data_IF_234571293394
#
_entry.id   IF_234571293394
#
_cell.length_a   1.000
_cell.length_b   1.000
_cell.length_c   1.000
_cell.angle_alpha   90.00
_cell.angle_beta   90.00
_cell.angle_gamma   90.00
#
_symmetry.space_group_name_H-M   'P 1'
#
loop_
_entity.id
_entity.type
_entity.pdbx_description
1 polymer ?
#
# COMPACT_ATOMS: atom_id res chain seq x y z
N UNK A 1 2.84 6.23 -12.46
CA UNK A 1 4.08 6.19 -12.21
C UNK A 1 4.16 5.18 -10.77
N UNK A 2 3.19 6.18 -10.17
CA UNK A 2 3.64 5.54 -8.20
C UNK A 2 2.85 4.07 -8.60
N UNK A 3 2.41 3.27 -9.26
CA UNK A 3 1.31 2.13 -9.33
C UNK A 3 3.21 1.19 -9.65
N UNK A 4 4.26 1.64 -10.39
CA UNK A 4 5.06 1.20 -11.11
C UNK A 4 6.48 1.20 -9.82
N UNK A 5 6.59 2.35 -9.38
CA UNK A 5 7.43 2.16 -8.34
C UNK A 5 6.77 1.42 -6.95
N UNK A 6 5.81 1.13 -6.80
CA UNK A 6 5.43 0.42 -5.34
C UNK A 6 5.31 -0.97 -6.14
N UNK A 7 5.15 -1.32 -7.23
CA UNK A 7 5.35 -2.56 -7.87
C UNK A 7 6.49 -3.36 -7.90
N UNK A 8 7.54 -2.24 -8.46
CA UNK A 8 9.20 -2.52 -8.47
C UNK A 8 9.56 -2.61 -7.19
N UNK A 9 9.51 -1.76 -6.02
CA UNK A 9 9.84 -1.75 -4.50
C UNK A 9 9.11 -2.73 -3.64
N UNK A 10 7.92 -3.43 -4.34
CA UNK A 10 7.34 -4.81 -3.47
C UNK A 10 8.28 -6.01 -3.78
N UNK A 11 8.27 -6.02 -5.22
CA UNK A 11 9.45 -6.94 -5.72
C UNK A 11 10.62 -7.12 -5.49
N UNK A 12 11.79 -5.91 -5.00
CA UNK A 12 12.93 -5.87 -4.50
C UNK A 12 13.08 -6.07 -3.13
N UNK A 13 11.63 -5.78 -2.41
CA UNK A 13 11.92 -6.02 -0.95
C UNK A 13 11.66 -7.43 -0.32
N UNK A 14 10.48 -8.07 -1.36
CA UNK A 14 10.50 -9.87 -1.34
C UNK A 14 11.75 -10.39 -1.49
N UNK A 15 12.37 -9.91 -2.24
CA UNK A 15 13.51 -10.83 -2.92
C UNK A 15 14.91 -10.24 -1.62
N UNK A 16 15.09 -9.06 -0.93
CA UNK A 16 16.28 -9.17 -0.32
C UNK A 16 15.92 -9.47 1.11
N UNK A 17 14.61 -9.28 1.19
CA UNK A 17 14.44 -9.27 3.20
C UNK A 17 13.44 -10.35 3.32
N UNK A 18 12.85 -11.48 2.30
CA UNK A 18 11.53 -12.55 2.96
C UNK A 18 12.18 -13.41 1.99
N UNK A 19 13.50 -13.76 1.38
CA UNK A 19 14.16 -14.95 0.83
C UNK A 19 13.65 -15.18 -0.52
N UNK A 20 12.48 -15.07 -1.05
CA UNK A 20 11.89 -15.11 -2.00
C UNK A 20 12.22 -15.12 -3.36
N UNK A 21 12.75 -15.90 -4.62
CA UNK A 21 13.39 -15.20 -5.11
C UNK A 21 12.27 -15.04 -6.60
N UNK A 22 11.11 -16.06 -6.35
CA UNK A 22 10.10 -16.63 -7.61
C UNK A 22 8.73 -16.87 -6.55
N UNK A 23 7.95 -16.36 -7.74
CA UNK A 23 6.22 -17.29 -7.49
C UNK A 23 5.80 -17.15 -6.12
N UNK A 24 5.96 -15.68 -5.68
CA UNK A 24 5.57 -15.29 -4.27
C UNK A 24 4.09 -14.53 -5.16
N UNK A 25 2.86 -14.88 -4.36
CA UNK A 25 1.69 -14.24 -4.67
C UNK A 25 1.10 -14.29 -3.46
N UNK A 26 0.00 -13.01 -3.23
CA UNK A 26 -0.92 -12.62 -2.19
C UNK A 26 0.09 -12.06 -1.12
N UNK A 27 1.11 -11.71 -1.14
CA UNK A 27 2.38 -10.61 -0.48
C UNK A 27 1.70 -8.89 -0.78
N UNK A 28 0.67 -7.64 -0.02
CA UNK A 28 0.54 -6.78 -0.14
C UNK A 28 1.52 -5.72 0.62
N UNK A 29 2.70 -5.46 -0.25
CA UNK A 29 3.54 -4.85 0.91
C UNK A 29 2.94 -3.17 0.67
N UNK A 30 1.80 -2.54 0.16
CA UNK A 30 1.57 -1.19 0.04
C UNK A 30 0.07 -1.09 -0.05
N UNK A 31 -0.44 -0.88 0.55
CA UNK A 31 -1.60 0.03 0.71
C UNK A 31 -2.02 0.47 -0.65
N UNK A 32 -3.70 0.11 -1.13
CA UNK A 32 -3.61 0.40 -2.47
C UNK A 32 -3.96 1.77 -2.59
N UNK A 33 -4.02 2.69 -2.35
CA UNK A 33 -3.85 4.02 -2.32
C UNK A 33 -3.08 4.43 -2.71
N UNK A 34 -2.78 6.18 -2.99
CA UNK A 34 -1.80 6.74 -2.78
C UNK A 34 -1.61 8.32 -2.26
N UNK A 35 -1.27 9.21 -1.70
CA UNK A 35 -1.18 10.65 -1.55
C UNK A 35 -0.65 10.93 -2.15
N UNK A 36 -0.72 12.56 -3.15
CA UNK A 36 0.50 13.43 -3.64
C UNK A 36 0.06 14.59 -3.62
N UNK A 37 1.08 15.70 -3.48
CA UNK A 37 1.09 17.01 -2.97
C UNK A 37 2.03 18.00 -4.07
N UNK A 38 1.17 19.06 -4.80
CA UNK A 38 2.14 19.49 -5.78
C UNK A 38 2.73 20.85 -5.14
N UNK A 39 2.29 21.59 -4.09
CA UNK A 39 2.16 22.35 -3.39
C UNK A 39 2.95 22.79 -2.17
N UNK A 40 3.06 21.82 -1.38
CA UNK A 40 3.47 21.34 0.35
C UNK A 40 2.93 20.40 0.77
N UNK A 41 3.41 19.51 2.02
CA UNK A 41 3.74 18.53 2.63
C UNK A 41 2.49 18.95 3.55
N UNK A 42 1.73 19.36 3.95
CA UNK A 42 0.16 19.10 5.36
C UNK A 42 0.42 18.06 6.28
N UNK A 43 0.84 17.96 7.13
CA UNK A 43 0.92 16.71 7.78
C UNK A 43 -0.36 16.91 8.75
N UNK A 44 -1.54 17.66 8.80
CA UNK A 44 -3.02 17.47 9.14
C UNK A 44 -3.59 16.35 7.89
N UNK A 45 -2.94 17.06 7.12
CA UNK A 45 -3.96 16.47 5.74
C UNK A 45 -3.08 14.83 5.25
N UNK A 46 -1.73 14.85 5.46
CA UNK A 46 -1.55 13.56 5.60
C UNK A 46 -2.01 12.69 6.72
N UNK A 47 -2.07 13.29 7.63
CA UNK A 47 -2.90 12.12 8.97
C UNK A 47 -3.92 12.05 8.58
N UNK A 48 -4.60 12.81 8.14
CA UNK A 48 -6.15 12.91 7.58
C UNK A 48 -6.42 11.25 6.70
N UNK A 49 -5.57 11.38 5.46
CA UNK A 49 -5.14 10.77 4.97
C UNK A 49 -4.80 9.07 5.15
N UNK A 50 -4.25 8.71 5.91
CA UNK A 50 -3.87 7.95 6.41
C UNK A 50 -4.69 6.91 7.57
N UNK A 51 -5.25 7.95 7.97
CA UNK A 51 -6.28 7.64 9.12
C UNK A 51 -7.92 7.01 7.86
N UNK A 52 -8.01 7.53 6.40
CA UNK A 52 -8.92 7.62 6.26
C UNK A 52 -8.66 6.17 5.12
N UNK A 53 -7.72 6.16 4.58
CA UNK A 53 -7.12 5.00 3.88
C UNK A 53 -7.04 3.49 5.04
N UNK A 54 -6.75 3.73 5.99
CA UNK A 54 -7.00 2.35 7.09
C UNK A 54 -8.11 2.12 7.45
N UNK A 55 -9.36 2.82 7.64
CA UNK A 55 -10.80 3.09 7.36
C UNK A 55 -11.36 2.02 6.02
N UNK A 56 -10.97 2.56 4.88
CA UNK A 56 -11.02 1.96 3.35
C UNK A 56 -10.62 0.56 3.22
N UNK A 57 -9.11 0.00 4.02
CA UNK A 57 -8.88 -0.70 4.25
C UNK A 57 -9.62 -2.14 4.77
N UNK A 58 -10.00 -1.16 5.90
CA UNK A 58 -10.43 -2.11 6.82
C UNK A 58 -12.16 -3.17 6.13
N UNK A 59 -12.93 -1.72 6.34
CA UNK A 59 -14.17 -2.11 5.20
C UNK A 59 -13.69 -3.07 3.85
N UNK A 60 -12.85 -3.24 3.05
CA UNK A 60 -12.27 -3.89 2.04
C UNK A 60 -12.61 -5.21 2.50
N UNK A 61 -11.25 -5.45 3.64
CA UNK A 61 -10.94 -6.77 3.90
C UNK A 61 -12.40 -7.33 4.63
N UNK A 62 -13.42 -6.76 5.42
CA UNK A 62 -14.41 -7.14 5.53
C UNK A 62 -15.19 -7.97 4.66
N UNK A 63 -15.62 -7.25 3.41
CA UNK A 63 -16.25 -7.53 1.99
C UNK A 63 -15.41 -8.79 1.40
N UNK A 64 -13.77 -8.77 1.86
CA UNK A 64 -13.22 -10.48 1.15
C UNK A 64 -13.45 -11.49 2.25
N UNK A 65 -13.58 -11.21 3.84
CA UNK A 65 -13.57 -12.12 4.74
C UNK A 65 -15.01 -12.87 4.67
N UNK A 66 -16.35 -11.96 3.73
CA UNK A 66 -17.79 -12.05 4.07
C UNK A 66 -18.03 -14.04 4.09
N UNK A 67 -19.00 -15.04 4.94
CA UNK A 67 -20.09 -14.37 5.51
C UNK A 67 -20.87 -13.13 4.44
#
# INVERSE_FOLDING_TARGET
>A
MVGYIKGKSAISIVRRFMGKTKNFTGENFWARGYFVSTVGLDKEVVRAYILNQEKEDEQYDQLKFGL
#
